data_IF_958030948643
#
_entry.id   IF_958030948643
#
_cell.length_a   1.000
_cell.length_b   1.000
_cell.length_c   1.000
_cell.angle_alpha   90.00
_cell.angle_beta   90.00
_cell.angle_gamma   90.00
#
_symmetry.space_group_name_H-M   'P 1'
#
loop_
_entity.id
_entity.type
_entity.pdbx_description
1 polymer ?
#
# COMPACT_ATOMS: atom_id res chain seq x y z
N UNK A 1 -14.75 38.35 -20.56
CA UNK A 1 -13.98 37.28 -21.31
C UNK A 1 -12.96 37.08 -20.41
N UNK A 2 -13.31 36.53 -19.33
CA UNK A 2 -11.61 36.46 -18.51
C UNK A 2 -11.30 34.98 -18.45
N UNK A 3 -10.22 34.75 -19.23
CA UNK A 3 -9.36 33.44 -19.57
C UNK A 3 -9.25 32.44 -17.98
N UNK A 4 -10.10 31.49 -17.67
CA UNK A 4 -9.67 31.15 -16.32
C UNK A 4 -8.27 30.47 -16.31
N UNK A 5 -7.58 30.49 -15.04
CA UNK A 5 -6.30 30.02 -15.07
C UNK A 5 -6.71 28.49 -15.28
N UNK A 6 -6.19 27.84 -16.65
CA UNK A 6 -6.11 26.58 -16.38
C UNK A 6 -4.88 25.86 -16.15
N UNK A 7 -4.24 25.91 -15.42
CA UNK A 7 -3.39 24.90 -14.39
C UNK A 7 -3.93 23.18 -14.84
N UNK A 8 -3.42 23.34 -16.07
CA UNK A 8 -4.03 22.22 -16.36
C UNK A 8 -3.61 20.69 -16.24
N UNK A 9 -3.61 20.34 -14.76
CA UNK A 9 -3.11 19.34 -14.19
C UNK A 9 -2.17 18.41 -14.80
N UNK A 10 -1.34 18.52 -14.77
CA UNK A 10 -0.48 17.05 -15.00
C UNK A 10 -0.01 16.59 -14.14
N UNK A 11 -0.82 15.40 -13.55
CA UNK A 11 -0.58 14.90 -11.67
C UNK A 11 -1.22 13.75 -11.29
N UNK A 12 -1.07 13.67 -9.93
CA UNK A 12 -1.38 11.85 -9.78
C UNK A 12 -2.74 12.24 -9.50
N UNK A 13 -3.59 11.04 -10.38
CA UNK A 13 -5.63 10.78 -9.74
C UNK A 13 -5.31 10.29 -8.46
N UNK A 14 -6.07 10.62 -7.00
CA UNK A 14 -6.31 9.44 -6.34
C UNK A 14 -7.75 9.18 -6.66
N UNK A 15 -8.01 8.10 -6.41
CA UNK A 15 -9.16 7.58 -7.43
C UNK A 15 -9.75 6.82 -6.41
N UNK A 16 -10.91 6.99 -5.91
CA UNK A 16 -11.72 6.03 -5.46
C UNK A 16 -13.36 5.37 -6.00
N UNK A 17 -13.93 4.29 -5.35
CA UNK A 17 -15.13 3.75 -5.84
C UNK A 17 -15.99 4.17 -4.31
N UNK A 18 -15.40 3.62 -3.68
CA UNK A 18 -15.80 3.77 -1.91
C UNK A 18 -16.10 2.63 -1.46
N UNK A 19 -16.13 1.42 -2.41
CA UNK A 19 -16.29 0.08 -2.15
C UNK A 19 -15.61 -0.61 -1.30
N UNK A 20 -14.65 -0.01 -0.48
CA UNK A 20 -14.35 -0.27 0.87
C UNK A 20 -14.54 0.59 2.08
N UNK A 21 -15.42 1.62 1.83
CA UNK A 21 -15.98 2.60 2.72
C UNK A 21 -17.35 1.97 3.88
N UNK A 22 -17.77 2.10 4.97
CA UNK A 22 -18.39 1.68 5.42
C UNK A 22 -20.14 2.07 5.03
N UNK A 23 -21.02 1.03 5.11
CA UNK A 23 -22.47 1.41 5.53
C UNK A 23 -22.70 2.40 3.83
N UNK A 24 -23.69 3.40 4.31
CA UNK A 24 -24.05 4.37 2.84
C UNK A 24 -23.22 5.03 2.47
N UNK A 25 -21.94 5.64 2.98
CA UNK A 25 -20.68 6.05 2.59
C UNK A 25 -20.25 5.40 1.19
N UNK A 26 -20.50 3.76 1.12
CA UNK A 26 -20.07 3.57 -0.34
C UNK A 26 -20.27 3.88 -1.54
N UNK A 27 -21.51 4.39 -1.13
CA UNK A 27 -22.34 4.85 -2.43
C UNK A 27 -22.58 6.39 -2.70
N UNK A 28 -21.99 7.30 -2.08
CA UNK A 28 -22.48 8.47 -1.66
C UNK A 28 -20.98 9.38 -2.60
N UNK A 29 -21.09 9.92 -3.53
CA UNK A 29 -19.75 10.39 -3.89
C UNK A 29 -19.14 11.52 -3.08
N UNK A 30 -20.29 11.93 -2.57
CA UNK A 30 -19.68 13.16 -1.34
C UNK A 30 -18.76 12.30 -0.30
N UNK A 31 -19.19 11.57 0.33
CA UNK A 31 -18.75 10.90 1.64
C UNK A 31 -17.15 10.26 1.08
N UNK A 32 -17.00 9.81 -0.43
CA UNK A 32 -16.20 9.55 -1.28
C UNK A 32 -14.82 10.87 -1.15
N UNK A 33 -15.35 11.19 -1.71
CA UNK A 33 -14.53 12.30 -1.77
C UNK A 33 -13.80 12.98 -0.76
N UNK A 34 -14.69 13.08 0.72
CA UNK A 34 -14.66 13.49 2.11
C UNK A 34 -13.11 12.42 2.12
N UNK A 35 -13.64 11.24 2.16
CA UNK A 35 -12.47 10.23 2.39
C UNK A 35 -10.76 10.37 1.57
N UNK A 36 -10.73 10.63 0.57
CA UNK A 36 -9.99 11.13 -0.52
C UNK A 36 -9.31 12.37 -0.02
N UNK A 37 -9.81 13.59 0.49
CA UNK A 37 -9.17 14.39 0.42
C UNK A 37 -7.84 14.33 1.86
N UNK A 38 -8.23 13.60 2.97
CA UNK A 38 -7.33 13.39 3.99
C UNK A 38 -5.76 12.86 3.30
N UNK A 39 -5.96 12.11 2.11
CA UNK A 39 -4.53 11.79 1.40
C UNK A 39 -4.60 12.61 0.16
N UNK A 40 -5.18 13.22 0.02
CA UNK A 40 -4.86 14.77 -0.86
C UNK A 40 -3.80 15.31 -0.27
N UNK A 41 -4.58 16.05 1.06
CA UNK A 41 -3.77 16.70 2.05
C UNK A 41 -2.66 16.64 2.44
N UNK A 42 -2.57 15.10 3.53
CA UNK A 42 -1.38 14.58 3.69
C UNK A 42 -0.23 14.75 2.97
N UNK A 43 -0.38 14.29 2.01
CA UNK A 43 0.76 14.55 -0.08
C UNK A 43 0.71 15.90 -0.26
N UNK A 44 0.07 16.60 -0.50
CA UNK A 44 0.42 17.68 -0.83
C UNK A 44 1.33 18.54 0.61
N UNK A 45 0.84 18.49 1.43
CA UNK A 45 1.38 18.84 3.09
C UNK A 45 2.46 18.68 3.16
N UNK A 46 2.86 17.38 2.71
CA UNK A 46 4.28 16.74 3.13
C UNK A 46 5.74 16.52 1.69
N UNK A 47 4.77 16.37 1.08
CA UNK A 47 5.66 16.01 -0.30
C UNK A 47 5.27 17.23 -1.68
N UNK A 48 5.86 16.94 -2.60
CA UNK A 48 6.08 17.94 -4.07
C UNK A 48 5.00 17.88 -4.82
N UNK A 49 4.08 16.18 -4.44
CA UNK A 49 3.34 16.02 -5.14
C UNK A 49 2.31 17.01 -4.94
N UNK A 50 1.12 17.31 -6.08
CA UNK A 50 -0.33 17.90 -6.30
C UNK A 50 -1.27 17.25 -6.72
N UNK A 51 -1.72 16.37 -6.32
CA UNK A 51 -2.61 15.23 -6.60
C UNK A 51 -4.49 16.11 -6.10
N UNK A 52 -4.60 15.41 -7.17
CA UNK A 52 -6.59 15.87 -7.33
C UNK A 52 -7.25 14.05 -6.68
N UNK A 53 -8.71 14.45 -6.37
CA UNK A 53 -8.81 13.42 -6.01
C UNK A 53 -10.39 13.45 -7.06
N UNK A 54 -10.54 11.63 -7.22
CA UNK A 54 -11.65 11.69 -8.19
C UNK A 54 -12.55 10.11 -7.46
N UNK A 55 -14.15 10.87 -7.71
CA UNK A 55 -15.03 9.49 -7.34
C UNK A 55 -15.27 8.75 -8.21
N UNK A 56 -15.31 7.93 -8.53
CA UNK A 56 -15.80 7.01 -9.35
C UNK A 56 -16.87 6.32 -9.14
N UNK A 57 -18.52 5.98 -9.39
CA UNK A 57 -19.64 5.37 -9.42
C UNK A 57 -19.24 3.97 -10.46
N UNK A 58 -19.03 3.24 -9.89
CA UNK A 58 -18.99 1.92 -10.60
C UNK A 58 -19.43 0.80 -9.92
N UNK A 59 -20.28 -0.24 -10.19
CA UNK A 59 -21.23 -1.33 -9.75
C UNK A 59 -19.86 -2.90 -9.83
N UNK A 60 -18.68 -2.63 -10.63
CA UNK A 60 -17.88 -3.64 -10.72
C UNK A 60 -16.87 -3.47 -11.11
N UNK A 61 -15.37 -3.92 -10.97
CA UNK A 61 -14.07 -3.49 -11.74
C UNK A 61 -14.07 -3.50 -13.45
N UNK A 62 -14.69 -4.24 -14.24
CA UNK A 62 -15.07 -3.33 -15.79
C UNK A 62 -15.31 -1.97 -16.20
N UNK A 63 -16.34 -1.60 -15.29
CA UNK A 63 -16.94 -0.47 -15.11
C UNK A 63 -15.92 0.68 -14.48
N UNK A 64 -15.51 0.32 -13.35
CA UNK A 64 -14.09 1.14 -12.69
C UNK A 64 -13.49 1.29 -13.56
N UNK A 65 -12.65 0.11 -14.15
CA UNK A 65 -11.75 0.29 -15.02
C UNK A 65 -12.15 1.46 -16.44
N UNK A 66 -13.03 1.08 -16.92
CA UNK A 66 -13.75 1.84 -18.08
C UNK A 66 -13.51 3.76 -17.56
N UNK A 67 -13.88 3.64 -16.15
CA UNK A 67 -14.05 5.29 -15.91
C UNK A 67 -12.33 5.71 -15.95
N UNK A 68 -11.57 4.74 -15.44
CA UNK A 68 -10.15 5.45 -14.97
C UNK A 68 -9.27 5.57 -16.43
N UNK A 69 -9.75 4.69 -17.63
CA UNK A 69 -9.75 4.79 -19.08
C UNK A 69 -9.82 6.18 -19.71
N UNK A 70 -10.60 6.38 -19.08
CA UNK A 70 -11.69 8.02 -19.55
C UNK A 70 -11.02 9.09 -19.02
N UNK A 71 -10.26 8.99 -18.15
CA UNK A 71 -9.62 10.01 -17.20
C UNK A 71 -8.45 10.86 -18.54
N UNK A 72 -8.59 12.35 -18.20
CA UNK A 72 -8.33 12.83 -18.72
C UNK A 72 -6.48 13.03 -18.94
N UNK A 73 -6.23 13.14 -20.29
CA UNK A 73 -4.72 12.35 -20.93
C UNK A 73 -3.79 13.08 -20.20
N UNK A 74 -3.88 14.47 -19.15
CA UNK A 74 -3.09 14.63 -18.17
C UNK A 74 -3.15 14.12 -16.72
N UNK A 75 -3.46 13.07 -16.71
CA UNK A 75 -2.95 11.99 -15.48
C UNK A 75 -2.13 11.27 -15.88
N UNK A 76 -0.73 11.28 -15.13
CA UNK A 76 0.22 10.84 -15.28
C UNK A 76 0.04 9.39 -14.15
N UNK A 77 -0.07 9.28 -13.57
CA UNK A 77 -0.70 8.30 -12.45
C UNK A 77 -1.81 7.96 -12.07
N UNK A 78 -1.92 7.10 -11.70
CA UNK A 78 -3.46 6.70 -10.52
C UNK A 78 -2.84 6.17 -9.55
N UNK A 79 -3.31 6.57 -8.37
CA UNK A 79 -3.26 5.70 -7.19
C UNK A 79 -5.22 5.28 -6.50
N UNK A 80 -5.17 4.32 -6.60
CA UNK A 80 -6.43 3.69 -6.36
C UNK A 80 -7.35 3.53 -4.72
N UNK A 81 -7.63 4.23 -4.28
CA UNK A 81 -7.79 4.05 -3.07
C UNK A 81 -9.30 3.93 -2.80
N UNK A 82 -9.67 4.00 -1.45
CA UNK A 82 -11.15 3.35 -0.96
C UNK A 82 -11.89 2.40 -1.67
N UNK A 83 -11.11 1.22 -2.61
CA UNK A 83 -11.69 0.14 -3.15
C UNK A 83 -11.37 -1.07 -2.76
N UNK A 84 -12.66 -1.63 -2.42
CA UNK A 84 -12.40 -3.37 -2.16
C UNK A 84 -11.27 -4.13 -2.70
N UNK A 85 -10.38 -4.59 -1.88
CA UNK A 85 -8.89 -5.64 -2.44
C UNK A 85 -9.46 -6.39 -3.82
N UNK A 86 -10.27 -6.84 -3.92
CA UNK A 86 -10.35 -7.58 -5.25
C UNK A 86 -11.11 -7.20 -6.13
N UNK A 87 -11.62 -6.02 -6.20
CA UNK A 87 -11.92 -5.09 -7.16
C UNK A 87 -10.72 -4.51 -7.53
N UNK A 88 -9.98 -3.68 -6.39
CA UNK A 88 -8.43 -3.03 -7.11
C UNK A 88 -7.94 -3.99 -7.53
N UNK A 89 -7.57 -5.07 -7.24
CA UNK A 89 -6.42 -5.91 -8.25
C UNK A 89 -7.23 -5.85 -9.31
N UNK A 90 -8.18 -6.38 -9.61
CA UNK A 90 -8.88 -6.79 -10.80
C UNK A 90 -8.44 -5.51 -11.87
N UNK A 91 -8.91 -4.09 -11.19
CA UNK A 91 -8.95 -3.01 -12.13
C UNK A 91 -7.23 -2.62 -12.65
N UNK A 92 -6.42 -2.59 -11.75
CA UNK A 92 -5.01 -3.05 -11.78
C UNK A 92 -4.33 -3.81 -13.00
N UNK A 93 -4.95 -5.28 -12.88
CA UNK A 93 -4.26 -5.57 -13.65
C UNK A 93 -4.62 -5.84 -15.30
N UNK A 94 -6.18 -5.45 -15.39
CA UNK A 94 -7.00 -4.40 -16.39
C UNK A 94 -6.14 -3.61 -17.45
N UNK A 95 -6.04 -2.49 -16.62
CA UNK A 95 -5.01 -1.63 -17.02
C UNK A 95 -3.86 -1.53 -17.35
N UNK A 96 -2.86 -2.51 -16.58
CA UNK A 96 -1.76 -2.68 -17.05
C UNK A 96 -1.32 -3.65 -18.32
N UNK A 97 -2.44 -4.25 -18.69
CA UNK A 97 -2.67 -4.87 -20.31
C UNK A 97 -2.85 -3.99 -21.09
N UNK A 98 -3.16 -2.32 -21.08
CA UNK A 98 -3.22 -1.01 -21.89
C UNK A 98 -1.67 -0.45 -21.74
N UNK A 99 -0.81 -0.71 -20.37
CA UNK A 99 0.19 0.02 -21.03
C UNK A 99 0.35 1.65 -20.56
N UNK A 100 -0.91 2.22 -20.60
CA UNK A 100 -1.14 3.52 -20.38
C UNK A 100 -0.50 4.34 -19.32
N UNK A 101 -1.32 4.15 -18.24
CA UNK A 101 -0.96 4.99 -17.00
C UNK A 101 -1.12 3.79 -15.98
N UNK A 102 0.36 4.23 -14.80
CA UNK A 102 0.38 3.38 -13.64
C UNK A 102 -0.41 3.44 -12.78
N UNK A 103 -0.92 2.42 -12.49
CA UNK A 103 -1.64 2.00 -10.97
C UNK A 103 -1.26 1.65 -10.05
N UNK A 104 -1.18 2.49 -9.06
CA UNK A 104 -0.93 2.11 -7.78
C UNK A 104 -1.71 1.91 -6.46
N UNK A 105 -2.33 0.36 -6.27
CA UNK A 105 -3.42 0.80 -4.70
C UNK A 105 -2.67 1.07 -3.74
N UNK A 106 -3.76 1.54 -2.96
CA UNK A 106 -3.18 1.26 -1.34
C UNK A 106 -3.14 0.12 -0.89
N UNK A 107 -3.42 -0.95 -1.39
CA UNK A 107 -2.77 -2.14 -0.50
C UNK A 107 -1.61 -2.37 -1.01
N UNK A 108 -0.99 -1.95 -2.26
CA UNK A 108 -0.09 -1.94 -2.54
C UNK A 108 1.64 -1.30 -1.61
N UNK A 109 0.90 -0.25 -1.30
CA UNK A 109 1.63 1.03 -0.29
C UNK A 109 1.51 0.30 0.98
N UNK A 110 -0.26 -0.23 1.27
CA UNK A 110 0.32 -0.61 2.79
C UNK A 110 1.02 -1.88 2.71
N UNK A 111 1.03 -2.62 2.08
CA UNK A 111 1.50 -3.81 2.25
C UNK A 111 3.02 -3.93 2.17
N UNK A 112 3.91 -2.72 1.64
CA UNK A 112 5.10 -1.83 1.57
C UNK A 112 5.43 -1.47 3.23
N UNK A 113 4.21 -0.39 3.30
CA UNK A 113 4.42 -0.01 4.69
C UNK A 113 4.57 -1.14 6.12
N UNK A 114 3.79 -2.16 5.82
CA UNK A 114 3.70 -3.53 7.36
C UNK A 114 5.13 -3.92 6.95
N UNK A 115 5.14 -4.37 5.74
CA UNK A 115 6.61 -5.11 5.88
C UNK A 115 7.74 -4.48 6.18
N UNK A 116 7.65 -3.05 6.19
CA UNK A 116 8.93 -2.12 6.98
C UNK A 116 9.12 -1.87 8.15
N UNK A 117 7.26 -1.89 9.26
CA UNK A 117 6.94 -2.01 10.24
C UNK A 117 7.65 -3.72 10.71
N UNK A 118 7.40 -4.01 10.04
CA UNK A 118 7.90 -5.78 10.47
C UNK A 118 9.51 -5.67 10.50
N UNK A 119 10.01 -5.42 9.97
CA UNK A 119 11.23 -5.23 9.69
C UNK A 119 12.20 -4.59 10.87
N UNK A 120 11.50 -3.38 11.15
CA UNK A 120 12.08 -2.56 12.32
C UNK A 120 11.39 -2.80 13.41
N UNK A 121 10.44 -3.96 13.70
CA UNK A 121 10.00 -4.67 14.90
C UNK A 121 10.70 -5.62 14.96
N UNK A 122 11.05 -6.50 14.56
CA UNK A 122 12.32 -8.02 14.26
C UNK A 122 13.57 -7.21 14.59
N UNK A 123 13.95 -6.11 13.98
CA UNK A 123 15.42 -5.66 14.44
C UNK A 123 15.49 -5.06 15.77
N UNK A 124 14.67 -3.99 16.26
CA UNK A 124 14.62 -3.87 17.57
C UNK A 124 14.45 -5.17 18.55
N UNK A 125 13.59 -5.78 17.95
CA UNK A 125 13.73 -7.59 19.02
C UNK A 125 14.83 -7.81 18.91
N UNK A 126 15.57 -7.85 18.31
CA UNK A 126 16.91 -8.68 17.46
C UNK A 126 16.62 -10.02 16.99
N UNK A 127 16.01 -10.02 16.60
CA UNK A 127 15.41 -11.48 16.05
C UNK A 127 15.51 -11.02 14.13
N UNK A 128 16.24 -11.91 13.93
CA UNK A 128 16.91 -11.98 12.56
C UNK A 128 15.13 -12.88 11.66
N UNK A 129 15.41 -11.72 10.75
CA UNK A 129 14.09 -12.43 10.03
C UNK A 129 13.56 -13.84 9.54
N UNK A 130 15.03 -14.47 9.19
CA UNK A 130 14.92 -15.89 8.76
C UNK A 130 14.37 -16.62 10.20
N UNK A 131 14.74 -16.25 11.34
CA UNK A 131 14.38 -16.80 12.49
C UNK A 131 12.80 -16.77 13.16
N UNK A 132 12.07 -15.64 12.34
CA UNK A 132 10.84 -14.79 12.87
C UNK A 132 10.02 -15.61 12.52
N UNK A 133 9.04 -15.39 13.47
CA UNK A 133 7.71 -16.12 13.13
C UNK A 133 6.32 -15.34 13.11
N UNK A 134 5.98 -15.03 11.81
CA UNK A 134 4.78 -13.82 11.89
C UNK A 134 3.65 -14.60 11.42
N UNK A 135 2.66 -14.10 12.59
CA UNK A 135 1.54 -14.40 12.01
C UNK A 135 0.80 -13.07 11.51
N UNK A 136 -0.23 -13.20 10.24
CA UNK A 136 -0.89 -12.37 9.80
C UNK A 136 -2.16 -12.32 9.97
N UNK A 137 -3.14 -12.06 10.33
CA UNK A 137 -4.73 -11.96 10.70
C UNK A 137 -5.77 -11.35 9.66
N UNK A 138 -6.33 -11.47 9.00
CA UNK A 138 -6.82 -11.00 7.91
C UNK A 138 -6.18 -10.68 6.43
N UNK A 139 -5.31 -12.03 6.52
CA UNK A 139 -4.61 -12.32 5.11
C UNK A 139 -4.79 -11.55 4.02
N UNK A 140 -6.28 -11.69 3.81
CA UNK A 140 -7.06 -11.83 2.61
C UNK A 140 -7.13 -10.26 2.24
N UNK A 141 -6.96 -9.58 3.33
CA UNK A 141 -7.25 -7.91 2.95
C UNK A 141 -6.05 -7.15 2.08
N UNK A 142 -4.65 -7.86 2.57
CA UNK A 142 -3.46 -6.72 1.81
C UNK A 142 -2.53 -8.26 0.98
N UNK A 143 -3.20 -8.80 0.02
CA UNK A 143 -2.82 -10.16 -0.64
C UNK A 143 -1.00 -10.22 -1.23
N UNK A 144 -0.47 -8.77 -1.23
CA UNK A 144 0.93 -8.70 -0.93
C UNK A 144 2.07 -8.85 -0.13
N UNK A 145 0.74 -8.42 1.49
CA UNK A 145 1.76 -8.97 2.11
C UNK A 145 2.62 -10.47 2.09
N UNK A 146 2.04 -11.39 2.29
CA UNK A 146 2.87 -12.42 2.70
C UNK A 146 3.86 -12.84 1.82
N UNK A 147 3.35 -12.40 0.90
CA UNK A 147 4.46 -12.71 -0.77
C UNK A 147 5.76 -11.33 -0.32
N UNK A 148 6.06 -10.76 0.14
CA UNK A 148 6.35 -9.72 -0.05
C UNK A 148 7.44 -9.59 1.65
N UNK A 149 6.62 -10.27 2.56
CA UNK A 149 7.52 -11.02 3.98
C UNK A 149 8.33 -12.32 3.33
N UNK A 150 8.02 -13.08 3.07
CA UNK A 150 8.91 -14.17 2.45
C UNK A 150 10.01 -13.35 1.45
N UNK A 151 9.64 -12.41 0.57
CA UNK A 151 10.82 -11.81 -0.27
C UNK A 151 11.71 -11.22 0.62
N UNK A 152 11.32 -10.22 1.81
CA UNK A 152 12.04 -10.00 2.52
C UNK A 152 12.89 -11.15 3.41
N UNK A 153 12.86 -12.11 3.58
CA UNK A 153 13.59 -12.84 4.23
C UNK A 153 12.80 -13.74 5.50
N UNK A 154 11.66 -13.35 6.08
CA UNK A 154 10.78 -13.51 6.73
C UNK A 154 10.29 -15.44 6.23
N UNK A 155 11.34 -15.92 7.94
CA UNK A 155 11.02 -17.70 7.90
C UNK A 155 9.81 -18.34 8.63
N UNK A 156 9.13 -18.25 8.99
CA UNK A 156 8.06 -18.70 9.09
C UNK A 156 7.19 -17.55 9.01
N UNK A 157 5.25 -17.82 8.40
CA UNK A 157 4.51 -17.00 8.22
C UNK A 157 3.11 -17.51 8.24
N UNK A 158 2.56 -17.54 9.49
CA UNK A 158 0.85 -17.53 9.18
C UNK A 158 -0.25 -16.57 8.82
N UNK A 159 -1.14 -17.64 7.75
CA UNK A 159 -2.16 -16.63 7.75
C UNK A 159 -3.18 -16.90 8.19
N UNK A 160 -3.97 -15.89 8.40
CA UNK A 160 -5.20 -16.40 9.39
C UNK A 160 -6.50 -15.47 8.79
N UNK A 161 -7.86 -15.99 8.92
CA UNK A 161 -8.82 -15.48 8.66
C UNK A 161 -10.08 -15.78 9.62
N UNK A 162 -10.86 -15.23 9.87
CA UNK A 162 -12.33 -14.76 10.55
C UNK A 162 -12.85 -16.85 11.06
N UNK A 163 -12.80 -17.26 9.61
CA UNK A 163 -13.14 -18.42 9.53
C UNK A 163 -12.39 -19.87 10.00
N UNK A 164 -11.50 -19.29 10.07
CA UNK A 164 -9.90 -20.47 10.96
C UNK A 164 -10.51 -20.47 12.32
N UNK A 165 -11.22 -19.18 12.85
CA UNK A 165 -11.50 -19.39 14.21
C UNK A 165 -11.98 -20.49 15.52
N UNK A 166 -12.83 -21.42 14.68
CA UNK A 166 -13.39 -22.66 14.88
C UNK A 166 -12.98 -23.63 15.35
N UNK A 167 -11.30 -23.35 14.72
CA UNK A 167 -10.79 -24.93 14.38
C UNK A 167 -9.12 -24.54 15.20
N UNK A 168 -9.13 -23.21 15.02
CA UNK A 168 -7.37 -22.46 15.42
C UNK A 168 -7.91 -20.97 15.86
N UNK A 169 -8.30 -21.02 17.53
CA UNK A 169 -8.12 -19.46 17.63
C UNK A 169 -6.92 -18.84 17.31
N UNK A 170 -6.88 -17.70 17.13
CA UNK A 170 -6.19 -16.57 16.52
C UNK A 170 -4.83 -16.42 17.86
N UNK A 171 -5.45 -16.15 19.10
CA UNK A 171 -4.84 -16.42 20.33
C UNK A 171 -3.66 -17.92 20.32
N UNK A 172 -4.68 -18.75 20.21
CA UNK A 172 -3.37 -20.47 19.85
C UNK A 172 -2.33 -19.94 19.18
N UNK A 173 -2.79 -19.47 17.82
CA UNK A 173 -1.61 -19.82 16.88
C UNK A 173 -0.67 -18.55 16.44
N UNK A 174 -0.96 -17.56 17.68
CA UNK A 174 0.22 -16.45 17.52
C UNK A 174 0.96 -16.60 18.71
N UNK A 175 0.81 -17.13 19.87
CA UNK A 175 1.18 -17.42 21.13
C UNK A 175 3.12 -17.06 20.61
N UNK A 176 3.43 -18.05 19.93
CA UNK A 176 4.78 -18.52 19.74
C UNK A 176 5.02 -16.94 18.64
N UNK A 177 4.21 -15.93 18.30
CA UNK A 177 4.76 -15.13 17.23
C UNK A 177 5.88 -14.25 17.14
N UNK A 178 6.84 -13.78 16.79
CA UNK A 178 7.26 -13.16 16.77
C UNK A 178 6.93 -11.50 16.53
N UNK A 179 6.16 -11.51 15.80
CA UNK A 179 5.02 -9.86 15.22
C UNK A 179 3.66 -10.85 14.77
N UNK A 180 2.54 -10.14 15.11
CA UNK A 180 1.51 -10.28 14.46
C UNK A 180 1.18 -8.82 13.80
N UNK A 181 0.50 -9.10 12.50
CA UNK A 181 0.25 -7.83 12.06
C UNK A 181 -1.28 -8.17 12.04
N UNK A 182 -2.11 -7.59 12.35
CA UNK A 182 -3.71 -7.53 12.38
C UNK A 182 -4.40 -6.41 11.24
N UNK A 183 -5.24 -6.96 10.53
CA UNK A 183 -5.52 -6.52 9.55
C UNK A 183 -7.15 -6.40 9.48
N UNK A 184 -7.73 -6.72 10.62
CA UNK A 184 -8.95 -7.26 10.64
C UNK A 184 -9.81 -5.82 10.70
N UNK A 185 -9.56 -5.08 11.36
CA UNK A 185 -10.01 -3.57 11.32
C UNK A 185 -10.72 -3.36 9.56
N UNK A 186 -9.25 -3.37 8.57
CA UNK A 186 -8.87 -3.45 7.44
C UNK A 186 -10.31 -4.28 6.71
N UNK A 187 -10.29 -5.45 7.16
CA UNK A 187 -11.30 -6.23 6.80
C UNK A 187 -13.11 -6.22 7.30
N UNK A 188 -12.89 -5.18 7.91
CA UNK A 188 -14.27 -4.53 8.64
C UNK A 188 -14.67 -6.25 9.70
N UNK A 189 -13.78 -7.00 10.34
CA UNK A 189 -14.43 -7.83 11.19
C UNK A 189 -14.35 -7.81 12.49
N UNK A 190 -15.23 -8.21 13.19
CA UNK A 190 -15.53 -8.15 14.58
C UNK A 190 -13.94 -8.63 15.22
N UNK A 191 -13.36 -7.86 15.98
CA UNK A 191 -12.29 -8.07 17.01
C UNK A 191 -12.31 -9.16 17.92
N UNK A 192 -11.79 -10.10 18.38
CA UNK A 192 -11.54 -11.05 19.12
C UNK A 192 -10.84 -10.55 20.02
N UNK A 193 -11.24 -10.88 21.44
CA UNK A 193 -10.59 -10.05 22.67
C UNK A 193 -9.29 -10.98 22.76
N UNK A 194 -8.32 -9.62 22.73
CA UNK A 194 -6.69 -10.20 22.72
C UNK A 194 -6.37 -10.46 24.13
N UNK A 195 -6.12 -11.37 24.90
CA UNK A 195 -5.42 -11.51 25.84
C UNK A 195 -3.88 -11.34 24.87
N UNK A 196 -3.27 -9.83 25.13
CA UNK A 196 -1.89 -9.79 24.90
C UNK A 196 -1.17 -10.30 25.98
N UNK A 197 -0.04 -11.22 25.60
CA UNK A 197 0.97 -11.43 26.23
C UNK A 197 2.44 -10.58 25.97
N UNK A 198 2.65 -10.34 27.24
CA UNK A 198 3.56 -9.10 27.15
C UNK A 198 4.68 -9.23 26.02
N UNK A 199 4.91 -10.29 25.82
CA UNK A 199 5.77 -10.70 24.23
C UNK A 199 5.81 -10.16 23.19
N UNK A 200 4.50 -9.99 22.76
CA UNK A 200 3.68 -10.15 21.71
C UNK A 200 3.51 -8.56 20.84
N UNK A 201 4.28 -8.11 19.87
CA UNK A 201 4.31 -6.85 19.01
C UNK A 201 2.80 -6.99 18.10
N UNK A 202 2.14 -6.49 18.47
CA UNK A 202 1.12 -6.22 17.60
C UNK A 202 1.11 -4.90 16.44
N UNK A 203 0.66 -5.12 15.21
CA UNK A 203 1.18 -4.27 14.29
C UNK A 203 -0.14 -4.00 13.57
N UNK A 204 -1.02 -2.84 13.33
CA UNK A 204 -1.98 -2.60 12.83
C UNK A 204 -2.10 -1.26 11.81
N UNK A 205 -3.07 -2.08 10.75
CA UNK A 205 -2.89 -0.85 9.41
C UNK A 205 -3.61 0.37 9.71
N UNK A 206 -3.54 0.87 10.78
CA UNK A 206 -4.04 2.07 11.79
C UNK A 206 -3.26 3.51 11.38
N UNK A 207 -1.89 3.10 11.16
CA UNK A 207 -1.52 4.34 10.91
C UNK A 207 -1.90 5.49 9.82
N UNK A 208 -2.29 6.50 9.84
CA UNK A 208 -2.76 7.25 9.01
C UNK A 208 -2.20 7.45 8.27
N UNK A 209 -0.78 7.59 7.59
CA UNK A 209 0.06 7.78 6.62
C UNK A 209 0.82 6.57 6.32
N UNK A 210 1.00 5.27 6.63
CA UNK A 210 1.47 4.42 6.55
C UNK A 210 1.50 3.76 5.34
N UNK A 211 0.60 3.77 4.64
CA UNK A 211 0.27 3.79 3.02
C UNK A 211 0.24 4.87 2.27
N UNK A 212 0.54 5.66 2.82
CA UNK A 212 1.36 6.90 1.82
C UNK A 212 3.29 6.76 1.55
N UNK A 213 3.37 6.25 2.55
CA UNK A 213 4.95 6.29 2.92
C UNK A 213 6.03 6.06 1.17
N UNK A 214 5.59 5.11 0.91
CA UNK A 214 6.06 4.41 -0.48
C UNK A 214 5.62 5.42 -1.81
N UNK A 215 4.40 6.07 -1.54
CA UNK A 215 4.08 6.55 -3.21
C UNK A 215 4.71 7.21 -3.60
N UNK A 216 5.14 8.45 -2.74
CA UNK A 216 5.74 9.46 -3.53
C UNK A 216 7.39 8.82 -4.39
N UNK A 217 8.00 8.09 -3.59
CA UNK A 217 8.90 7.67 -4.35
C UNK A 217 8.73 6.14 -5.49
N UNK A 218 7.75 5.68 -5.00
CA UNK A 218 7.26 4.51 -6.74
C UNK A 218 7.09 5.41 -7.51
N UNK A 219 6.65 6.54 -7.45
CA UNK A 219 6.06 7.37 -8.18
C UNK A 219 6.87 8.23 -9.21
N UNK A 220 8.15 8.53 -8.35
CA UNK A 220 9.54 9.28 -8.76
C UNK A 220 10.00 7.92 -9.80
N UNK A 221 10.10 6.80 -9.19
CA UNK A 221 11.06 5.99 -10.34
C UNK A 221 10.23 5.31 -11.58
N UNK A 222 9.30 5.55 -11.42
CA UNK A 222 8.36 5.14 -12.54
C UNK A 222 8.40 6.09 -13.39
N UNK A 223 8.73 7.29 -13.07
CA UNK A 223 8.80 8.08 -14.06
C UNK A 223 10.14 8.45 -14.73
N UNK A 224 11.34 8.12 -14.02
CA UNK A 224 12.73 8.56 -14.34
C UNK A 224 13.24 7.58 -14.40
N UNK A 225 12.82 5.92 -14.07
CA UNK A 225 13.71 4.42 -14.19
C UNK A 225 13.29 4.17 -15.55
N UNK A 226 14.03 2.85 -15.85
CA UNK A 226 13.76 2.29 -17.41
C UNK A 226 12.71 1.66 -17.56
N UNK A 227 11.75 1.55 -16.46
CA UNK A 227 10.18 1.36 -16.64
C UNK A 227 9.61 2.31 -17.20
N UNK A 228 9.97 3.58 -17.45
CA UNK A 228 9.43 4.77 -18.09
C UNK A 228 8.91 4.16 -19.78
N UNK A 229 7.37 3.85 -19.68
CA UNK A 229 6.96 3.28 -20.92
C UNK A 229 6.53 1.58 -20.68
N UNK A 230 6.89 1.32 -19.97
CA UNK A 230 7.05 -0.71 -19.60
C UNK A 230 5.83 -0.56 -18.40
N UNK A 231 5.02 0.25 -17.89
CA UNK A 231 4.01 0.81 -16.61
C UNK A 231 3.40 -0.83 -17.03
N UNK A 232 4.12 -1.98 -16.65
CA UNK A 232 3.60 -3.33 -16.56
C UNK A 232 3.11 -3.09 -15.03
N UNK A 233 2.51 -4.16 -14.73
CA UNK A 233 1.69 -4.59 -13.10
C UNK A 233 2.91 -4.32 -12.32
N UNK A 234 3.22 -3.42 -11.43
CA UNK A 234 4.06 -2.78 -10.52
C UNK A 234 3.93 -4.45 -9.23
N UNK A 235 3.12 -5.05 -9.42
CA UNK A 235 3.04 -6.34 -8.57
C UNK A 235 3.76 -7.41 -9.31
N UNK A 236 3.89 -7.64 -10.49
CA UNK A 236 5.17 -8.07 -10.94
C UNK A 236 6.64 -7.78 -10.41
N UNK A 237 6.72 -6.40 -9.96
CA UNK A 237 7.99 -6.23 -9.59
C UNK A 237 8.20 -6.55 -7.71
N UNK A 238 8.25 -7.51 -7.14
CA UNK A 238 7.99 -8.01 -5.89
C UNK A 238 8.92 -7.37 -5.46
N UNK A 239 10.79 -7.20 -6.24
CA UNK A 239 11.74 -6.81 -5.94
C UNK A 239 11.68 -5.45 -5.76
N UNK A 240 10.99 -5.15 -6.56
CA UNK A 240 10.53 -2.88 -6.25
C UNK A 240 10.19 -2.83 -4.99
N UNK A 241 8.95 -4.05 -4.78
CA UNK A 241 8.19 -3.68 -3.31
C UNK A 241 8.96 -3.97 -1.93
N UNK A 242 9.67 -4.51 -2.49
CA UNK A 242 10.95 -5.67 -1.18
C UNK A 242 11.90 -4.17 -1.12
N UNK A 243 12.57 -3.77 -1.85
CA UNK A 243 13.36 -2.72 -2.21
C UNK A 243 12.89 -1.49 -1.16
N UNK A 244 11.58 -0.81 -1.62
CA UNK A 244 10.39 0.11 -0.77
C UNK A 244 10.74 -0.37 0.81
N UNK A 245 9.76 -1.57 1.06
CA UNK A 245 10.29 -1.92 2.69
C UNK A 245 11.42 -1.56 3.15
N UNK A 246 12.40 -2.21 2.98
CA UNK A 246 13.60 -1.87 3.18
C UNK A 246 14.34 -0.53 3.03
N UNK A 247 13.85 0.11 2.39
CA UNK A 247 14.65 1.75 2.71
C UNK A 247 13.67 2.58 3.40
N UNK A 248 12.00 2.04 3.44
CA UNK A 248 11.39 2.30 4.74
C UNK A 248 11.65 2.42 5.86
N UNK A 249 12.26 0.74 5.89
CA UNK A 249 12.73 0.06 7.25
C UNK A 249 14.10 0.94 7.91
N UNK A 250 15.08 1.38 6.88
CA UNK A 250 16.25 2.14 6.88
C UNK A 250 16.39 3.39 7.30
N UNK A 251 14.96 3.99 6.90
CA UNK A 251 14.72 5.68 6.97
C UNK A 251 13.93 5.96 8.56
N UNK A 252 13.49 4.69 8.93
CA UNK A 252 12.68 4.44 10.10
C UNK A 252 13.43 5.21 11.62
N UNK A 253 13.41 6.03 12.09
CA UNK A 253 13.98 6.25 13.92
C UNK A 253 13.81 4.96 14.79
N UNK A 254 14.57 4.94 15.35
CA UNK A 254 14.62 4.44 16.89
C UNK A 254 13.65 4.17 17.68
N UNK A 255 12.66 5.26 17.80
CA UNK A 255 11.67 5.29 18.44
C UNK A 255 10.30 5.36 17.95
N UNK A 256 10.32 4.88 16.62
CA UNK A 256 9.13 5.07 15.87
C UNK A 256 8.76 3.84 15.14
N UNK A 257 7.92 2.71 14.52
CA UNK A 257 7.73 1.94 13.89
C UNK A 257 7.89 1.95 12.28
N UNK A 258 7.84 3.54 11.81
CA UNK A 258 7.67 3.91 10.20
C UNK A 258 8.24 4.99 10.18
N UNK A 259 9.21 5.62 9.11
CA UNK A 259 9.75 6.75 9.20
C UNK A 259 8.34 7.86 8.48
N UNK A 260 8.35 9.23 9.08
CA UNK A 260 7.76 10.31 8.83
C UNK A 260 7.94 10.15 6.67
N UNK A 261 6.83 11.24 6.64
CA UNK A 261 6.07 11.13 5.66
C UNK A 261 6.73 12.37 5.02
N UNK A 262 6.74 13.23 5.93
CA UNK A 262 7.56 14.85 5.54
C UNK A 262 9.13 14.24 5.96
N UNK A 263 9.98 12.85 6.44
CA UNK A 263 11.19 13.21 5.85
C UNK A 263 11.35 13.67 4.79
N UNK A 264 12.94 14.43 4.51
CA UNK A 264 13.33 14.77 3.42
C UNK A 264 14.11 14.10 2.34
N UNK A 265 14.09 12.68 3.17
CA UNK A 265 15.33 11.84 2.08
C UNK A 265 14.20 10.87 1.60
N UNK A 266 12.92 10.37 2.21
CA UNK A 266 11.95 9.50 2.41
C UNK A 266 11.69 9.21 0.18
N UNK A 267 11.10 10.16 -0.25
CA UNK A 267 11.05 10.56 -1.58
C UNK A 267 12.42 9.82 -2.35
N UNK A 268 13.49 10.44 -1.89
CA UNK A 268 14.66 9.70 -3.06
C UNK A 268 15.42 8.55 -2.62
N UNK A 269 15.56 8.32 -1.26
CA UNK A 269 15.73 7.09 -0.92
C UNK A 269 15.02 5.85 -1.41
N UNK A 270 13.51 6.32 -1.81
CA UNK A 270 12.58 5.37 -1.90
C UNK A 270 13.00 4.88 -3.49
N UNK A 271 12.88 5.82 -3.94
CA UNK A 271 12.93 6.25 -5.34
C UNK A 271 14.54 5.26 -5.77
N UNK A 272 15.30 5.71 -5.14
CA UNK A 272 16.86 5.65 -5.69
C UNK A 272 16.60 3.35 -5.30
N UNK A 273 16.21 2.84 -4.10
CA UNK A 273 16.18 1.57 -3.91
C UNK A 273 15.07 0.65 -5.16
N UNK A 274 14.00 1.13 -5.83
CA UNK A 274 13.34 1.04 -6.35
C UNK A 274 14.28 0.91 -7.97
N UNK A 275 14.56 1.63 -8.28
CA UNK A 275 15.04 2.37 -9.29
C UNK A 275 16.73 1.32 -9.22
N UNK A 276 17.59 0.94 -8.49
CA UNK A 276 18.43 -0.42 -8.13
C UNK A 276 17.96 -1.44 -8.37
N UNK A 277 16.77 -1.70 -7.80
CA UNK A 277 16.14 -3.08 -7.64
C UNK A 277 16.06 -3.72 -9.08
N UNK A 278 15.35 -2.36 -10.17
CA UNK A 278 14.85 -2.94 -11.58
C UNK A 278 16.08 -2.36 -12.70
N UNK A 279 17.41 -2.44 -12.22
CA UNK A 279 18.30 -2.88 -12.99
C UNK A 279 18.41 -4.15 -13.41
N UNK A 280 18.73 -4.17 -14.90
CA UNK A 280 19.15 -5.33 -15.03
C UNK A 280 19.95 -5.86 -14.98
N UNK A 281 20.62 -7.59 -14.22
CA UNK A 281 22.19 -7.71 -13.89
C UNK A 281 22.88 -7.21 -15.17
N UNK A 282 24.69 -6.79 -14.51
CA UNK A 282 25.27 -6.63 -15.67
C UNK A 282 25.44 -7.58 -16.99
N UNK A 283 25.19 -7.46 -17.94
CA UNK A 283 25.56 -8.43 -19.19
C UNK A 283 27.02 -9.05 -18.81
N UNK A 284 27.39 -10.51 -18.52
CA UNK A 284 28.71 -11.27 -18.46
C UNK A 284 29.25 -11.20 -20.01
#
# INVERSE_FOLDING_TARGET
MTIGDTRQVAGLAIVGDGSALPGTAASDPGAVLAALETDVRLLRDHTALDPFRVAVTARDAAELASALRALPSAVTAIFLARTEPVRARAVQRDLARGGRIPVITEYDTLAIGLAAAVLVTLRRAEVAPHKARVVVAGAGTVPLLVPLLMACGVGDIASWREGDAVGFPLSVISRDASVVVDLLDVAMAPRPAFEADATQVVLTAGDPVGHLLALPGLLRAVREGPIAGQAGDLFEHLDAHRACAQALAGLTPVDRVLPDLADPDLTHRVARAVTEALRPPPRR
#
